data_IF_549318973087
#
_entry.id   IF_549318973087
#
_cell.length_a   1.000
_cell.length_b   1.000
_cell.length_c   1.000
_cell.angle_alpha   90.00
_cell.angle_beta   90.00
_cell.angle_gamma   90.00
#
_symmetry.space_group_name_H-M   'P 1'
#
loop_
_entity.id
_entity.type
_entity.pdbx_description
1 polymer ?
#
# COMPACT_ATOMS: atom_id res chain seq x y z
N UNK A 1 -0.91 -10.50 -18.59
CA UNK A 1 0.36 -11.78 -18.41
C UNK A 1 0.94 -10.91 -16.95
N UNK A 2 1.29 -12.50 -15.98
CA UNK A 2 1.73 -11.62 -14.79
C UNK A 2 3.50 -12.32 -14.72
N UNK A 3 3.72 -11.12 -14.65
CA UNK A 3 5.03 -11.04 -14.90
C UNK A 3 6.01 -11.11 -14.02
N UNK A 4 5.82 -11.04 -12.81
CA UNK A 4 6.34 -11.13 -10.99
C UNK A 4 5.18 -11.08 -10.13
N UNK A 5 5.46 -11.72 -9.02
CA UNK A 5 4.74 -12.10 -8.27
C UNK A 5 5.12 -12.09 -6.56
N UNK A 6 5.07 -11.87 -5.44
CA UNK A 6 5.37 -11.72 -4.19
C UNK A 6 4.19 -11.65 -3.30
N UNK A 7 4.31 -12.70 -1.87
CA UNK A 7 3.45 -12.38 -1.28
C UNK A 7 3.51 -11.92 0.13
N UNK A 8 2.71 -11.86 0.74
CA UNK A 8 3.62 -11.74 2.60
C UNK A 8 3.22 -12.57 3.31
N UNK A 9 4.48 -12.84 4.17
CA UNK A 9 4.35 -13.74 5.23
C UNK A 9 3.05 -14.30 6.08
N UNK A 10 2.28 -13.50 5.93
CA UNK A 10 0.88 -13.84 6.62
C UNK A 10 -0.14 -14.28 6.05
N UNK A 11 0.36 -14.00 4.49
CA UNK A 11 -0.89 -14.63 3.11
C UNK A 11 -1.71 -13.72 3.12
N UNK A 12 -1.96 -12.23 3.42
CA UNK A 12 -2.92 -11.30 3.12
C UNK A 12 -2.59 -10.84 1.69
N UNK A 13 -1.46 -10.26 1.46
CA UNK A 13 -1.37 -9.68 0.15
C UNK A 13 -0.70 -10.20 -0.82
N UNK A 14 -1.09 -10.26 -1.62
CA UNK A 14 -0.03 -10.72 -2.75
C UNK A 14 0.13 -9.52 -3.61
N UNK A 15 1.35 -9.08 -3.53
CA UNK A 15 1.90 -7.57 -5.10
C UNK A 15 2.40 -8.54 -6.18
N UNK A 16 1.43 -8.09 -7.18
CA UNK A 16 1.94 -8.63 -8.64
C UNK A 16 2.13 -7.18 -9.33
N UNK A 17 3.34 -7.86 -10.33
CA UNK A 17 3.25 -6.98 -12.04
C UNK A 17 2.79 -7.35 -12.57
N UNK A 18 2.14 -7.01 -13.63
CA UNK A 18 0.77 -7.57 -14.49
C UNK A 18 1.10 -6.73 -15.61
N UNK A 19 1.50 -7.30 -17.08
CA UNK A 19 1.22 -7.03 -18.36
C UNK A 19 -0.19 -6.87 -18.52
N UNK A 20 -0.85 -5.43 -18.98
CA UNK A 20 -2.18 -5.07 -19.39
C UNK A 20 -1.44 -4.51 -21.03
N UNK A 21 -2.35 -4.39 -22.07
CA UNK A 21 -2.60 -4.04 -23.34
C UNK A 21 -1.84 -2.39 -23.25
N UNK A 22 -2.02 -1.86 -22.42
CA UNK A 22 -1.29 -0.32 -22.45
C UNK A 22 -0.39 -0.22 -22.16
N UNK A 23 0.43 -1.49 -21.13
CA UNK A 23 1.73 -1.29 -20.20
C UNK A 23 1.49 -2.36 -18.89
N UNK A 24 2.76 -2.51 -18.20
CA UNK A 24 2.98 -3.15 -17.32
C UNK A 24 2.29 -2.31 -16.31
N UNK A 25 1.38 -2.51 -15.10
CA UNK A 25 1.09 -2.19 -13.81
C UNK A 25 1.51 -3.40 -12.92
N UNK A 26 1.65 -2.29 -11.76
CA UNK A 26 1.71 -2.66 -10.31
C UNK A 26 0.59 -2.89 -9.24
N UNK A 27 -0.18 -3.93 -8.90
CA UNK A 27 -1.05 -3.82 -7.54
C UNK A 27 -1.23 -4.75 -6.70
N UNK A 28 -2.09 -5.08 -6.12
CA UNK A 28 -2.66 -6.59 -5.30
C UNK A 28 -3.58 -7.51 -5.77
N UNK A 29 -3.07 -8.80 -5.98
CA UNK A 29 -3.38 -9.45 -6.65
C UNK A 29 -4.99 -9.55 -6.54
N UNK A 30 -6.72 -9.43 -6.89
CA UNK A 30 -7.82 -9.48 -6.53
C UNK A 30 -7.96 -8.32 -6.18
N UNK A 31 -7.42 -6.92 -5.92
CA UNK A 31 -7.90 -5.69 -5.54
C UNK A 31 -7.96 -5.06 -6.93
N UNK A 32 -8.86 -4.09 -6.96
CA UNK A 32 -8.79 -3.11 -7.71
C UNK A 32 -7.73 -2.17 -7.89
N UNK A 33 -6.95 -1.60 -6.93
CA UNK A 33 -5.82 -0.98 -6.99
C UNK A 33 -4.81 -1.09 -7.48
N UNK A 34 -3.82 -0.45 -8.75
CA UNK A 34 -2.93 -0.58 -9.23
C UNK A 34 -2.25 0.86 -9.33
N UNK A 35 -1.12 1.00 -10.04
CA UNK A 35 -0.71 2.12 -10.69
C UNK A 35 0.46 0.97 -11.80
N UNK A 36 0.78 2.37 -12.51
CA UNK A 36 1.09 2.31 -13.97
C UNK A 36 3.05 2.81 -13.87
N UNK A 37 3.78 2.51 -13.95
CA UNK A 37 5.35 3.18 -14.01
C UNK A 37 5.75 4.47 -14.51
N UNK A 38 4.82 4.84 -15.45
CA UNK A 38 4.65 6.34 -16.18
C UNK A 38 4.27 7.24 -14.73
N UNK A 39 3.75 6.89 -14.12
CA UNK A 39 3.08 7.54 -13.12
C UNK A 39 4.57 7.70 -12.01
N UNK A 40 5.19 6.78 -11.84
CA UNK A 40 6.29 6.42 -10.69
C UNK A 40 7.64 7.33 -11.16
N UNK A 41 7.41 7.46 -12.44
CA UNK A 41 9.11 8.35 -12.91
C UNK A 41 9.04 9.68 -12.38
N UNK A 42 10.67 10.34 -12.03
CA UNK A 42 11.00 11.28 -11.04
C UNK A 42 10.67 11.07 -9.66
N UNK A 43 9.98 10.22 -9.04
CA UNK A 43 9.93 9.33 -7.76
C UNK A 43 10.70 8.30 -7.24
N UNK A 44 10.54 7.56 -8.51
CA UNK A 44 11.65 6.37 -8.51
C UNK A 44 12.52 5.74 -9.43
N UNK A 45 12.43 6.44 -9.88
CA UNK A 45 13.65 6.21 -11.29
C UNK A 45 13.08 7.36 -12.21
N UNK A 46 14.38 7.51 -13.29
CA UNK A 46 14.54 8.16 -14.65
C UNK A 46 13.57 7.36 -15.38
N UNK A 47 13.68 6.31 -15.48
CA UNK A 47 12.44 5.85 -16.58
C UNK A 47 11.77 4.57 -16.41
N UNK A 48 10.48 3.99 -16.72
CA UNK A 48 9.59 3.27 -15.89
C UNK A 48 9.99 2.27 -15.49
N UNK A 49 11.18 1.33 -15.96
CA UNK A 49 11.79 0.12 -15.57
C UNK A 49 12.67 0.35 -14.50
N UNK A 50 13.33 1.31 -13.90
CA UNK A 50 13.66 1.33 -12.90
C UNK A 50 12.42 1.46 -11.94
N UNK A 51 11.58 2.88 -12.33
CA UNK A 51 10.87 3.59 -11.68
C UNK A 51 9.72 2.03 -11.01
N UNK A 52 9.37 0.92 -11.70
CA UNK A 52 9.05 -0.13 -11.55
C UNK A 52 9.83 -1.29 -10.13
N UNK A 53 10.44 -1.36 -10.67
CA UNK A 53 12.07 -1.93 -9.98
C UNK A 53 12.03 -1.29 -8.80
N UNK A 54 12.51 0.26 -8.24
CA UNK A 54 12.68 0.40 -7.33
C UNK A 54 10.94 1.20 -6.35
N UNK A 55 9.96 0.96 -7.14
CA UNK A 55 9.18 1.10 -6.18
C UNK A 55 8.67 -0.35 -5.81
N UNK A 56 8.34 -1.23 -6.65
CA UNK A 56 8.97 -2.61 -6.50
C UNK A 56 9.32 -3.15 -4.81
N UNK A 57 10.54 -3.14 -4.83
CA UNK A 57 11.50 -2.72 -4.13
C UNK A 57 11.07 -2.24 -2.97
N UNK A 58 10.75 -1.14 -2.63
CA UNK A 58 10.27 -0.09 -1.84
C UNK A 58 8.87 -0.39 -0.76
N UNK A 59 8.28 -1.16 -1.63
CA UNK A 59 7.15 -1.84 -0.60
C UNK A 59 8.00 -3.13 -0.40
N UNK A 60 8.60 -4.01 -0.80
CA UNK A 60 9.22 -5.30 -0.15
C UNK A 60 9.94 -4.85 1.16
N UNK A 61 10.76 -3.91 0.70
CA UNK A 61 11.59 -3.88 1.93
C UNK A 61 10.33 -2.46 2.89
N UNK A 62 9.76 -2.53 3.19
CA UNK A 62 9.03 -1.93 4.38
C UNK A 62 9.24 -0.11 4.05
N UNK A 63 9.25 0.41 3.05
CA UNK A 63 9.63 1.88 2.76
C UNK A 63 8.57 2.79 2.18
N UNK A 64 7.42 1.95 2.18
CA UNK A 64 5.93 2.39 2.01
C UNK A 64 5.20 1.87 2.66
N UNK A 65 3.82 2.66 2.65
CA UNK A 65 2.69 1.76 3.39
C UNK A 65 1.66 1.40 2.70
N UNK A 66 1.40 0.62 3.56
CA UNK A 66 -0.15 -0.10 2.60
C UNK A 66 -1.27 -0.28 3.42
N UNK A 67 -1.94 1.06 3.11
CA UNK A 67 -3.50 1.27 3.70
C UNK A 67 -4.55 -0.04 3.49
N UNK A 68 -4.99 -0.81 4.17
CA UNK A 68 -6.09 -1.50 4.33
C UNK A 68 -7.19 -1.53 4.53
N UNK A 69 -8.22 -1.89 3.67
CA UNK A 69 -9.96 -2.25 4.54
C UNK A 69 -9.66 -3.43 4.33
N UNK A 70 -10.38 -3.98 5.78
CA UNK A 70 -9.77 -4.95 6.34
C UNK A 70 -11.69 -5.33 6.95
N UNK A 71 -12.36 -6.50 6.87
CA UNK A 71 -13.20 -7.15 7.00
C UNK A 71 -13.54 -8.53 7.63
N UNK A 72 -13.80 -9.06 8.31
CA UNK A 72 -13.86 -10.78 8.34
C UNK A 72 -12.69 -11.18 8.19
N UNK A 73 -11.35 -11.03 8.50
CA UNK A 73 -10.08 -11.44 8.50
C UNK A 73 -9.72 -11.20 6.95
N UNK A 74 -9.93 -10.58 5.78
CA UNK A 74 -9.69 -10.73 4.83
C UNK A 74 -9.14 -8.88 4.18
N UNK A 75 -8.62 -8.74 3.58
CA UNK A 75 -8.17 -7.44 3.22
C UNK A 75 -9.51 -7.37 1.59
N UNK A 76 -9.82 -6.34 1.36
CA UNK A 76 -11.31 -5.84 0.50
C UNK A 76 -10.55 -4.90 -0.17
N UNK A 77 -9.35 -3.84 0.03
CA UNK A 77 -9.11 -2.90 -0.69
C UNK A 77 -7.72 -2.72 -0.16
N UNK A 78 -7.12 -2.37 -0.95
CA UNK A 78 -5.46 -1.83 -0.44
C UNK A 78 -4.86 -0.72 -1.16
N UNK A 79 -3.90 0.02 -0.87
CA UNK A 79 -3.46 0.72 -1.46
C UNK A 79 -2.10 1.03 -1.10
N UNK A 80 -1.11 1.81 -1.88
CA UNK A 80 0.45 2.02 -1.20
C UNK A 80 0.26 3.83 -0.81
N UNK A 81 0.66 4.13 0.20
CA UNK A 81 1.04 5.60 0.69
C UNK A 81 2.66 5.94 1.04
N UNK A 82 3.20 6.50 0.79
CA UNK A 82 4.26 7.22 0.97
C UNK A 82 4.46 7.93 2.14
N UNK A 83 3.25 8.58 2.64
CA UNK A 83 2.83 9.71 3.59
C UNK A 83 1.98 8.74 5.12
N UNK A 84 3.11 8.61 6.44
CA UNK A 84 2.66 7.87 7.28
C UNK A 84 1.52 8.67 8.02
N UNK A 85 1.52 10.20 8.24
CA UNK A 85 0.10 11.21 8.15
C UNK A 85 -1.11 10.70 7.63
N UNK A 86 -1.07 11.00 6.53
CA UNK A 86 -2.43 10.75 5.41
C UNK A 86 -2.81 9.19 5.67
N UNK A 87 -1.80 7.67 5.47
CA UNK A 87 -2.22 6.88 5.63
C UNK A 87 -2.68 6.59 7.14
N UNK A 88 -2.50 7.14 8.36
CA UNK A 88 -2.56 7.23 9.48
C UNK A 88 -4.32 7.84 9.86
N UNK A 89 -4.30 9.35 9.21
CA UNK A 89 -5.64 9.98 9.11
C UNK A 89 -6.53 8.90 8.15
N UNK A 90 -6.12 8.37 6.92
CA UNK A 90 -7.10 7.46 6.46
C UNK A 90 -7.96 6.29 7.42
N UNK A 91 -7.11 5.71 8.26
CA UNK A 91 -6.92 4.40 8.82
C UNK A 91 -7.93 5.21 10.00
N UNK A 92 -7.92 6.26 10.79
CA UNK A 92 -8.96 6.62 11.94
C UNK A 92 -10.01 6.97 11.51
N UNK A 93 -10.37 7.54 10.14
CA UNK A 93 -11.75 7.55 9.89
C UNK A 93 -12.39 6.22 9.47
N UNK A 94 -11.84 5.23 9.69
CA UNK A 94 -12.51 3.81 9.51
C UNK A 94 -12.55 2.95 10.44
N UNK A 95 -13.09 2.20 11.16
CA UNK A 95 -12.95 1.25 12.03
C UNK A 95 -12.41 0.57 10.80
N UNK A 96 -12.68 0.03 10.19
CA UNK A 96 -12.20 -1.50 8.97
C UNK A 96 -10.64 -0.98 8.32
N UNK A 97 -10.66 0.15 8.34
CA UNK A 97 -8.91 0.58 7.74
C UNK A 97 -7.81 0.54 8.78
N UNK A 98 -6.89 -0.22 8.36
CA UNK A 98 -5.42 -0.72 9.08
C UNK A 98 -4.45 -0.17 8.32
N UNK A 99 -3.31 0.41 8.83
CA UNK A 99 -1.78 0.12 8.04
C UNK A 99 -0.74 -0.29 8.47
N UNK A 100 -0.48 -1.27 7.50
CA UNK A 100 0.69 -2.01 7.63
C UNK A 100 2.03 -1.70 6.76
N UNK A 101 3.07 -2.26 6.86
CA UNK A 101 4.25 -2.39 5.99
C UNK A 101 4.08 -3.61 5.23
N UNK A 102 4.90 -3.88 4.31
CA UNK A 102 5.15 -5.58 3.70
C UNK A 102 5.24 -6.61 5.18
N UNK A 103 6.27 -6.47 6.22
CA UNK A 103 6.40 -6.98 7.01
C UNK A 103 5.25 -7.71 7.84
N UNK A 104 4.12 -6.07 7.72
CA UNK A 104 3.37 -6.43 9.30
C UNK A 104 2.58 -5.43 9.65
N UNK A 105 1.71 -5.83 10.01
CA UNK A 105 0.69 -4.42 10.82
C UNK A 105 1.39 -3.58 11.61
N UNK A 106 1.51 -2.25 11.70
CA UNK A 106 1.63 -1.09 12.52
C UNK A 106 0.52 -1.81 13.75
N UNK A 107 1.28 -1.47 14.74
CA UNK A 107 0.56 -1.53 16.23
C UNK A 107 -0.73 -0.65 16.20
N UNK A 108 -1.73 -0.98 17.32
CA UNK A 108 -2.96 -0.34 17.29
C UNK A 108 -2.64 0.82 18.30
N UNK A 109 -1.65 1.21 18.70
CA UNK A 109 -1.46 2.33 19.74
C UNK A 109 -1.06 3.75 19.10
N UNK A 110 -0.15 3.10 17.62
CA UNK A 110 0.08 4.10 16.50
C UNK A 110 -1.17 4.46 15.57
N UNK A 111 -2.38 2.74 15.10
CA UNK A 111 -4.08 3.13 14.54
C UNK A 111 -4.53 3.87 15.17
N UNK A 112 -4.28 4.11 16.69
CA UNK A 112 -5.24 4.74 17.41
C UNK A 112 -4.98 6.24 18.01
N UNK A 113 -3.74 6.44 18.08
CA UNK A 113 -3.33 7.81 18.42
C UNK A 113 -3.47 9.06 17.51
N UNK A 114 -4.18 8.96 16.25
CA UNK A 114 -4.67 9.93 15.28
C UNK A 114 -5.83 10.53 16.12
N UNK A 115 -7.09 9.92 16.66
CA UNK A 115 -8.30 10.31 16.52
C UNK A 115 -8.33 11.29 18.28
N UNK A 116 -7.30 11.13 18.58
CA UNK A 116 -6.96 11.78 19.52
C UNK A 116 -6.36 13.50 20.02
N UNK A 117 -6.12 13.68 18.63
CA UNK A 117 -5.82 15.38 18.81
C UNK A 117 -6.96 16.42 17.88
N UNK A 118 -8.00 16.03 17.55
CA UNK A 118 -9.39 16.92 17.86
C UNK A 118 -10.09 17.55 18.47
N UNK A 119 -9.81 17.26 19.82
CA UNK A 119 -10.66 17.93 20.93
C UNK A 119 -10.04 18.25 21.99
N UNK A 120 -9.32 19.66 21.67
CA UNK A 120 -8.96 20.43 22.50
C UNK A 120 -8.53 21.58 21.86
N UNK A 121 -10.07 22.76 21.05
CA UNK A 121 -10.37 23.73 21.07
C UNK A 121 -11.83 24.14 21.92
N UNK A 122 -11.67 24.81 22.65
CA UNK A 122 -12.83 25.54 23.60
C UNK A 122 -12.45 26.34 24.07
#
# INVERSE_FOLDING_TARGET
MILEEHTTSDGLLTLIVQQFDDGPAIGFAGLSWHTHPDLLVGYYGDDEEKALRSFVSAILNDKLLIVCSVARDRVERAWVDDNLQDAMEAAAGSKTMKVRYWSGWLSSEMNTSAASASSQQS
#
